data_IF_290284758251
#
_entry.id   IF_290284758251
#
_cell.length_a   1.000
_cell.length_b   1.000
_cell.length_c   1.000
_cell.angle_alpha   90.00
_cell.angle_beta   90.00
_cell.angle_gamma   90.00
#
_symmetry.space_group_name_H-M   'P 1'
#
loop_
_entity.id
_entity.type
_entity.pdbx_description
1 polymer ?
#
# COMPACT_ATOMS: atom_id res chain seq x y z
N UNK A 1 -5.55 19.24 -3.50
CA UNK A 1 -6.94 19.21 -2.40
C UNK A 1 -6.16 18.66 -1.06
N UNK A 2 -5.37 17.58 -0.88
CA UNK A 2 -4.96 16.87 0.63
C UNK A 2 -3.94 17.91 1.06
N UNK A 3 -2.73 18.37 0.06
CA UNK A 3 -1.94 19.22 0.72
C UNK A 3 -2.90 20.37 1.66
N UNK A 4 -3.71 21.63 0.47
CA UNK A 4 -4.41 22.38 1.40
C UNK A 4 -4.75 21.62 2.88
N UNK A 5 -5.69 20.94 2.71
CA UNK A 5 -6.33 20.39 3.67
C UNK A 5 -5.31 19.47 4.75
N UNK A 6 -3.85 19.23 4.40
CA UNK A 6 -2.69 19.29 5.71
C UNK A 6 -2.39 20.46 5.89
N UNK A 7 -2.13 21.47 5.41
CA UNK A 7 -1.84 22.92 5.59
C UNK A 7 -2.66 23.43 6.52
N UNK A 8 -4.06 23.39 6.72
CA UNK A 8 -5.14 23.82 7.07
C UNK A 8 -5.34 23.29 8.44
N UNK A 9 -5.20 21.84 8.58
CA UNK A 9 -5.33 21.21 9.66
C UNK A 9 -3.66 21.59 10.40
N UNK A 10 -2.52 21.96 9.86
CA UNK A 10 -1.28 22.30 11.01
C UNK A 10 -1.53 23.58 11.55
N UNK A 11 -2.22 24.01 10.78
CA UNK A 11 -2.63 25.73 11.29
C UNK A 11 -3.56 25.90 12.53
N UNK A 12 -4.39 24.67 12.26
CA UNK A 12 -5.74 24.63 13.47
C UNK A 12 -5.69 23.65 14.55
N UNK A 13 -4.54 22.90 14.22
CA UNK A 13 -4.24 21.37 15.12
C UNK A 13 -4.69 21.88 16.75
N UNK A 14 -4.79 22.91 17.36
CA UNK A 14 -5.08 23.55 18.64
C UNK A 14 -6.49 23.78 19.30
N UNK A 15 -7.26 23.59 17.85
CA UNK A 15 -8.62 23.80 18.05
C UNK A 15 -9.25 22.53 18.46
N UNK A 16 -10.02 22.14 18.76
CA UNK A 16 -10.67 21.47 19.31
C UNK A 16 -11.41 20.58 18.17
N UNK A 17 -11.75 21.42 17.03
CA UNK A 17 -12.70 20.62 16.02
C UNK A 17 -11.34 20.04 14.76
N UNK A 18 -10.55 20.09 15.22
CA UNK A 18 -9.29 19.48 14.30
C UNK A 18 -8.75 18.51 14.81
N UNK A 19 -8.80 18.00 15.64
CA UNK A 19 -7.78 16.96 16.62
C UNK A 19 -9.24 15.38 16.50
N UNK A 20 -8.78 14.70 15.66
CA UNK A 20 -9.75 13.71 15.32
C UNK A 20 -8.33 12.41 14.18
N UNK A 21 -9.28 11.08 14.59
CA UNK A 21 -8.28 10.45 13.83
C UNK A 21 -7.63 10.65 12.07
N UNK A 22 -9.04 11.53 11.41
CA UNK A 22 -7.66 11.16 10.04
C UNK A 22 -6.99 12.34 9.65
N UNK A 23 -7.57 13.55 10.57
CA UNK A 23 -6.71 14.78 11.20
C UNK A 23 -4.90 14.40 11.17
N UNK A 24 -4.68 13.28 12.24
CA UNK A 24 -3.63 12.89 12.41
C UNK A 24 -3.13 12.04 11.65
N UNK A 25 -3.93 10.92 11.16
CA UNK A 25 -3.44 10.17 10.17
C UNK A 25 -2.49 11.20 8.59
N UNK A 26 -3.43 12.13 8.51
CA UNK A 26 -3.44 13.13 7.39
C UNK A 26 -1.41 13.37 7.33
N UNK A 27 -0.98 14.05 9.03
CA UNK A 27 -0.29 14.31 9.40
C UNK A 27 0.89 13.17 9.04
N UNK A 28 0.40 11.88 9.85
CA UNK A 28 1.81 11.03 9.92
C UNK A 28 1.86 10.78 8.13
N UNK A 29 1.14 10.54 7.20
CA UNK A 29 0.76 10.45 6.14
C UNK A 29 1.58 11.52 5.02
N UNK A 30 1.69 12.80 4.98
CA UNK A 30 2.13 13.59 4.81
C UNK A 30 3.86 14.08 5.00
N UNK A 31 3.83 13.61 6.50
CA UNK A 31 4.98 13.54 7.25
C UNK A 31 6.25 12.28 6.48
N UNK A 32 5.20 11.03 6.29
CA UNK A 32 6.05 10.11 5.98
C UNK A 32 6.14 10.09 4.37
N UNK A 33 5.83 10.78 3.33
CA UNK A 33 5.94 11.12 2.17
C UNK A 33 7.22 11.97 2.26
N UNK A 34 7.29 12.86 3.28
CA UNK A 34 8.85 13.79 3.11
C UNK A 34 9.80 12.95 4.04
N UNK A 35 9.48 11.44 4.09
CA UNK A 35 10.75 10.79 4.75
C UNK A 35 10.94 11.04 6.23
N UNK A 36 9.69 11.39 6.65
CA UNK A 36 9.82 12.22 8.26
C UNK A 36 9.59 11.09 9.28
N UNK A 37 9.90 10.29 9.63
CA UNK A 37 9.52 8.93 9.91
C UNK A 37 9.23 9.16 11.53
N UNK A 38 9.92 9.72 12.34
CA UNK A 38 9.96 10.16 13.66
C UNK A 38 8.53 10.74 13.92
N UNK A 39 8.61 12.15 12.94
CA UNK A 39 7.50 12.82 13.03
C UNK A 39 6.31 11.87 12.44
N UNK A 40 6.25 11.56 11.81
CA UNK A 40 4.93 10.23 11.03
C UNK A 40 4.38 9.65 12.54
N UNK A 41 5.21 8.91 13.22
CA UNK A 41 5.22 8.09 14.08
C UNK A 41 4.62 8.81 15.37
N UNK A 42 4.87 10.24 15.60
CA UNK A 42 4.50 11.14 16.21
C UNK A 42 2.93 11.34 16.04
N UNK A 43 2.49 11.85 15.25
CA UNK A 43 0.90 11.97 14.66
C UNK A 43 0.79 10.71 14.84
N UNK A 44 0.88 9.55 14.32
CA UNK A 44 0.20 7.87 14.20
C UNK A 44 0.01 7.97 16.06
N UNK A 45 0.95 8.27 16.74
CA UNK A 45 0.53 7.77 18.16
C UNK A 45 -0.63 8.96 18.62
N UNK A 46 -0.89 9.92 18.20
CA UNK A 46 -1.85 10.76 18.57
C UNK A 46 -3.02 10.09 17.91
N UNK A 47 -3.06 10.02 16.44
CA UNK A 47 -4.21 9.23 15.97
C UNK A 47 -4.80 7.80 16.73
N UNK A 48 -4.17 7.10 17.34
CA UNK A 48 -4.33 6.13 18.00
C UNK A 48 -5.37 6.36 19.33
N UNK A 49 -5.44 7.65 19.70
CA UNK A 49 -6.33 8.22 20.86
C UNK A 49 -7.33 8.64 20.74
N UNK A 50 -7.84 8.55 18.86
CA UNK A 50 -9.14 9.05 18.72
C UNK A 50 -10.02 7.66 17.80
N UNK A 51 -9.20 6.47 17.83
CA UNK A 51 -9.87 5.29 17.54
C UNK A 51 -10.91 4.70 18.39
N UNK A 52 -12.24 5.17 17.85
CA UNK A 52 -13.39 5.24 18.65
C UNK A 52 -14.08 3.53 17.91
N UNK A 53 -13.98 2.05 18.73
CA UNK A 53 -14.01 0.80 17.99
C UNK A 53 -14.00 0.93 16.77
N UNK A 54 -13.62 1.36 15.73
CA UNK A 54 -13.84 1.23 14.33
C UNK A 54 -12.38 0.51 13.49
N UNK A 55 -12.63 -0.99 13.97
CA UNK A 55 -11.34 -1.77 13.61
C UNK A 55 -10.68 -1.34 12.27
N UNK A 56 -11.32 -0.93 11.10
CA UNK A 56 -10.48 -0.88 9.95
C UNK A 56 -9.67 0.63 10.44
N UNK A 57 -10.23 1.64 11.03
CA UNK A 57 -8.84 2.40 11.55
C UNK A 57 -7.63 1.77 12.35
N UNK A 58 -8.19 0.89 13.10
CA UNK A 58 -6.72 -0.13 14.18
C UNK A 58 -6.35 -0.19 13.25
N UNK A 59 -7.07 -1.60 11.97
CA UNK A 59 -5.76 -2.11 11.15
C UNK A 59 -4.96 -0.78 10.43
N UNK A 60 -5.59 0.41 10.07
CA UNK A 60 -4.46 1.14 9.22
C UNK A 60 -3.50 1.84 10.12
N UNK A 61 -4.11 1.99 11.52
CA UNK A 61 -3.22 2.92 12.38
C UNK A 61 -1.94 1.51 12.88
N UNK A 62 -1.95 0.55 13.24
CA UNK A 62 -1.48 -0.81 13.22
C UNK A 62 -0.40 -1.25 11.72
N UNK A 63 -1.24 -1.42 10.76
CA UNK A 63 -0.91 -1.51 9.27
C UNK A 63 0.62 -0.19 9.41
N UNK A 64 0.10 0.51 9.17
CA UNK A 64 1.35 2.24 9.16
C UNK A 64 2.60 2.05 10.38
N UNK A 65 1.63 1.62 11.47
CA UNK A 65 3.07 1.14 12.36
C UNK A 65 4.04 0.29 11.94
N UNK A 66 3.53 -0.32 11.67
CA UNK A 66 4.77 -1.65 10.80
C UNK A 66 5.31 -1.24 9.72
N UNK A 67 4.85 -0.62 9.16
CA UNK A 67 5.73 0.16 7.50
C UNK A 67 6.55 0.91 8.21
N UNK A 68 6.62 2.09 8.99
CA UNK A 68 7.09 2.91 9.59
C UNK A 68 8.20 2.48 10.49
N UNK A 69 8.34 1.18 10.98
CA UNK A 69 9.21 0.15 11.61
C UNK A 69 9.85 -0.24 10.20
N UNK A 70 9.66 -1.00 9.45
CA UNK A 70 10.29 -1.24 8.40
C UNK A 70 11.31 -0.26 7.78
N UNK A 71 10.34 0.60 7.50
CA UNK A 71 11.34 1.98 6.57
C UNK A 71 12.56 2.41 7.05
N UNK A 72 12.15 2.48 8.83
CA UNK A 72 13.03 3.18 9.27
C UNK A 72 14.47 1.77 9.95
N UNK A 73 14.32 1.07 10.45
CA UNK A 73 15.04 0.16 11.01
C UNK A 73 15.43 -1.17 10.05
N UNK A 74 15.05 -1.06 8.43
CA UNK A 74 15.58 -2.01 7.71
C UNK A 74 15.24 -3.35 7.68
N UNK A 75 14.65 -3.55 8.80
CA UNK A 75 14.09 -5.05 9.35
C UNK A 75 12.39 -5.35 9.49
N UNK A 76 12.05 -6.77 9.40
CA UNK A 76 10.57 -7.19 8.62
C UNK A 76 10.06 -7.03 10.53
N UNK A 77 8.75 -6.47 10.04
CA UNK A 77 7.65 -6.06 11.64
C UNK A 77 7.31 -7.23 12.16
N UNK A 78 7.55 -7.38 13.39
CA UNK A 78 6.52 -8.80 14.00
C UNK A 78 5.43 -8.43 13.72
N UNK A 79 4.74 -9.28 12.89
CA UNK A 79 3.38 -9.10 12.72
C UNK A 79 2.87 -9.68 14.46
N UNK A 80 2.05 -8.70 15.06
CA UNK A 80 1.43 -9.47 16.68
C UNK A 80 0.11 -9.65 16.06
N UNK A 81 -0.39 -8.68 15.02
CA UNK A 81 -2.20 -9.12 15.32
C UNK A 81 -2.38 -9.56 13.67
N UNK A 82 -3.01 -10.42 13.70
CA UNK A 82 -3.34 -11.38 12.20
C UNK A 82 -4.95 -10.60 12.02
N UNK A 83 -4.47 -9.88 10.76
CA UNK A 83 -5.55 -9.16 10.44
C UNK A 83 -6.31 -10.29 8.99
N UNK A 84 -6.12 -11.24 8.75
CA UNK A 84 -6.80 -12.30 8.00
C UNK A 84 -5.49 -12.18 6.66
N UNK A 85 -6.13 -12.07 5.13
CA UNK A 85 -5.24 -11.96 3.89
C UNK A 85 -4.46 -10.39 4.05
N UNK A 86 -4.71 -9.67 5.10
CA UNK A 86 -3.72 -8.11 4.70
C UNK A 86 -2.77 -8.09 5.39
N UNK A 87 -2.65 -9.20 6.47
CA UNK A 87 -1.12 -9.63 7.49
C UNK A 87 -0.59 -10.06 5.94
N UNK A 88 -1.27 -10.70 5.38
CA UNK A 88 0.13 -11.62 4.40
C UNK A 88 0.33 -10.97 3.48
N UNK A 89 -0.35 -9.75 2.98
CA UNK A 89 -0.34 -9.07 1.80
C UNK A 89 0.83 -7.80 2.27
N UNK A 90 0.60 -7.15 3.74
CA UNK A 90 1.61 -6.55 4.19
C UNK A 90 3.21 -7.00 4.57
N UNK A 91 3.30 -8.36 4.81
CA UNK A 91 4.31 -8.84 4.97
C UNK A 91 5.54 -9.22 3.45
N UNK A 92 4.45 -9.41 2.31
CA UNK A 92 4.62 -9.57 1.56
C UNK A 92 5.35 -8.37 1.11
N UNK A 93 4.68 -6.97 1.00
CA UNK A 93 5.59 -5.97 0.33
C UNK A 93 6.34 -5.54 1.48
N UNK A 94 6.52 -5.61 2.74
CA UNK A 94 7.81 -5.60 3.81
C UNK A 94 8.98 -6.64 3.04
N UNK A 95 8.75 -7.29 2.77
CA UNK A 95 9.82 -8.15 1.95
C UNK A 95 10.02 -7.80 1.06
N UNK A 96 9.50 -7.29 0.37
CA UNK A 96 9.51 -6.45 -1.45
C UNK A 96 10.78 -5.39 -1.00
N UNK A 97 10.00 -4.22 -0.16
CA UNK A 97 10.99 -3.32 0.14
C UNK A 97 12.33 -3.46 0.54
N UNK A 98 12.35 -4.77 1.68
CA UNK A 98 13.58 -5.12 2.01
C UNK A 98 14.33 -5.79 1.17
N UNK A 99 14.04 -5.93 0.03
CA UNK A 99 14.65 -7.19 -1.48
C UNK A 99 14.89 -8.56 -0.65
N UNK A 100 14.08 -8.93 0.51
CA UNK A 100 14.21 -10.29 1.04
C UNK A 100 14.37 -11.48 0.61
N UNK A 101 15.19 -12.33 0.37
CA UNK A 101 15.72 -13.54 -0.47
C UNK A 101 14.26 -14.40 -0.54
N UNK A 102 13.40 -14.70 0.46
CA UNK A 102 11.87 -15.43 0.12
C UNK A 102 11.29 -14.74 -0.67
N UNK A 103 11.08 -12.95 -0.87
CA UNK A 103 10.31 -12.11 -1.70
C UNK A 103 9.54 -13.10 -2.73
N UNK A 104 10.12 -13.74 -3.47
CA UNK A 104 9.50 -14.36 -4.31
C UNK A 104 8.77 -15.43 -4.37
N UNK A 105 8.86 -16.36 -2.86
CA UNK A 105 8.45 -17.24 -2.48
C UNK A 105 7.21 -16.85 -1.76
N UNK A 106 6.88 -15.38 -1.61
CA UNK A 106 6.16 -14.94 -1.05
C UNK A 106 4.76 -14.33 -1.80
N UNK A 107 5.46 -14.09 -3.02
CA UNK A 107 4.67 -13.65 -3.89
C UNK A 107 4.30 -14.69 -4.89
N UNK A 108 4.76 -15.77 -4.96
CA UNK A 108 3.75 -16.61 -5.44
C UNK A 108 2.77 -17.63 -4.36
N UNK A 109 3.20 -17.18 -3.66
CA UNK A 109 2.15 -17.92 -2.77
C UNK A 109 0.64 -16.87 -2.74
N UNK A 110 0.70 -15.31 -2.97
CA UNK A 110 -0.13 -14.71 -2.48
C UNK A 110 -0.86 -14.56 -3.70
N UNK A 111 -0.15 -14.59 -5.41
CA UNK A 111 -1.00 -14.93 -6.35
C UNK A 111 -1.19 -16.20 -6.29
N UNK A 112 -0.99 -17.15 -6.17
CA UNK A 112 -1.61 -18.68 -6.35
C UNK A 112 -2.30 -18.91 -5.37
N UNK A 113 -2.60 -18.33 -3.97
CA UNK A 113 -3.73 -18.32 -2.93
C UNK A 113 -5.08 -18.73 -3.56
N UNK A 114 -5.78 -19.94 -3.55
CA UNK A 114 -7.13 -20.07 -4.15
C UNK A 114 -8.26 -19.59 -3.26
N UNK A 115 -7.95 -18.03 -2.79
CA UNK A 115 -9.10 -17.51 -2.44
C UNK A 115 -9.73 -16.54 -3.67
N UNK A 116 -11.31 -16.63 -3.44
CA UNK A 116 -12.12 -16.05 -4.70
C UNK A 116 -11.76 -14.58 -5.18
N UNK A 117 -11.05 -13.96 -4.56
CA UNK A 117 -10.50 -12.76 -5.21
C UNK A 117 -9.77 -12.47 -6.40
N UNK A 118 -9.95 -11.04 -6.97
CA UNK A 118 -9.09 -10.68 -7.99
C UNK A 118 -7.80 -10.46 -7.48
N UNK A 119 -7.00 -11.25 -7.85
CA UNK A 119 -5.52 -11.18 -7.96
C UNK A 119 -4.78 -10.64 -8.73
N UNK A 120 -5.32 -9.71 -10.19
CA UNK A 120 -4.27 -9.35 -10.95
C UNK A 120 -3.72 -8.13 -10.75
N UNK A 121 -3.86 -7.50 -9.44
CA UNK A 121 -3.63 -6.50 -9.09
C UNK A 121 -1.84 -6.90 -8.12
N UNK A 122 -2.34 -7.66 -7.85
CA UNK A 122 -1.00 -8.72 -7.05
C UNK A 122 -0.20 -9.20 -8.22
N UNK A 123 -0.78 -10.00 -9.34
CA UNK A 123 -0.03 -10.24 -10.19
C UNK A 123 1.19 -9.07 -10.71
N UNK A 124 0.40 -8.02 -11.15
CA UNK A 124 1.31 -7.03 -11.39
C UNK A 124 2.22 -6.26 -10.84
N UNK A 125 2.01 -6.17 -9.32
CA UNK A 125 3.43 -5.65 -8.20
C UNK A 125 4.42 -6.82 -8.49
N UNK A 126 4.09 -8.46 -8.45
CA UNK A 126 4.87 -9.64 -8.62
C UNK A 126 6.06 -9.30 -10.09
N UNK A 127 5.30 -9.10 -10.68
CA UNK A 127 5.96 -8.95 -12.32
C UNK A 127 6.52 -7.65 -12.35
N UNK A 128 6.36 -6.48 -11.74
CA UNK A 128 7.18 -5.57 -11.40
C UNK A 128 8.60 -5.70 -10.24
N UNK A 129 8.13 -6.33 -9.54
CA UNK A 129 9.35 -6.98 -8.60
C UNK A 129 10.14 -7.80 -9.13
N UNK A 130 9.87 -8.65 -10.35
CA UNK A 130 11.14 -9.47 -11.12
C UNK A 130 11.38 -8.60 -11.69
N UNK A 131 10.82 -7.96 -12.68
CA UNK A 131 11.51 -6.39 -13.46
C UNK A 131 12.74 -5.88 -12.83
N UNK A 132 12.16 -5.65 -11.10
CA UNK A 132 13.46 -5.18 -10.74
C UNK A 132 14.85 -5.50 -10.48
N UNK A 133 14.39 -6.71 -10.40
CA UNK A 133 15.45 -7.96 -9.77
C UNK A 133 15.68 -8.89 -10.85
N UNK A 134 16.12 -8.47 -12.25
CA UNK A 134 16.60 -9.08 -13.36
C UNK A 134 15.91 -10.46 -13.83
N UNK A 135 14.76 -10.54 -13.40
CA UNK A 135 13.51 -11.48 -13.86
C UNK A 135 12.57 -11.18 -15.14
N UNK A 136 13.03 -10.80 -15.99
CA UNK A 136 12.50 -10.17 -16.98
C UNK A 136 11.74 -11.60 -18.22
N UNK A 137 12.38 -12.75 -17.93
CA UNK A 137 12.35 -13.78 -18.44
C UNK A 137 11.24 -14.38 -17.82
N UNK A 138 10.93 -14.78 -16.91
CA UNK A 138 9.95 -15.26 -15.74
C UNK A 138 8.81 -14.32 -15.81
N UNK A 139 9.47 -13.21 -15.96
CA UNK A 139 7.90 -11.73 -15.81
C UNK A 139 7.03 -12.55 -16.73
N UNK A 140 7.78 -12.48 -18.42
CA UNK A 140 6.87 -12.51 -19.53
C UNK A 140 6.36 -13.82 -19.61
N UNK A 141 7.23 -15.31 -18.97
CA UNK A 141 6.75 -16.56 -18.70
C UNK A 141 5.24 -16.66 -18.18
N UNK A 142 4.80 -15.46 -17.33
CA UNK A 142 4.21 -15.28 -16.34
C UNK A 142 3.13 -14.33 -17.32
N UNK A 143 3.21 -13.31 -17.94
CA UNK A 143 2.28 -12.65 -18.91
C UNK A 143 2.04 -13.60 -20.14
N UNK A 144 2.85 -14.48 -20.31
CA UNK A 144 1.94 -15.51 -21.72
C UNK A 144 0.84 -16.38 -21.34
N UNK A 145 0.94 -16.83 -19.83
CA UNK A 145 0.60 -17.62 -19.69
C UNK A 145 -1.09 -17.21 -19.13
N UNK A 146 -0.90 -16.16 -19.12
CA UNK A 146 -2.31 -15.36 -18.33
C UNK A 146 -3.63 -15.42 -19.12
N UNK A 147 -5.25 -15.67 -18.58
CA UNK A 147 -5.60 -15.38 -19.32
C UNK A 147 -6.34 -14.40 -19.58
N UNK A 148 -6.57 -13.58 -20.51
CA UNK A 148 -6.39 -11.56 -20.70
C UNK A 148 -7.93 -11.78 -20.70
N UNK A 149 -8.63 -12.64 -21.24
CA UNK A 149 -10.44 -12.71 -21.09
C UNK A 149 -10.88 -11.76 -20.34
N UNK A 150 -10.21 -12.63 -18.51
CA UNK A 150 -10.77 -12.06 -17.64
C UNK A 150 -9.78 -11.14 -16.98
N UNK A 151 -8.70 -11.14 -17.33
CA UNK A 151 -7.56 -9.92 -16.75
C UNK A 151 -8.21 -8.53 -16.50
N UNK A 152 -7.68 -7.62 -15.64
CA UNK A 152 -7.94 -6.45 -15.44
C UNK A 152 -6.84 -5.78 -16.36
N UNK A 153 -7.27 -4.35 -16.20
CA UNK A 153 -6.81 -3.45 -17.92
C UNK A 153 -4.86 -3.37 -17.15
N UNK A 154 -4.89 -3.68 -16.25
CA UNK A 154 -3.39 -3.00 -15.53
C UNK A 154 -3.03 -4.95 -15.83
N UNK A 155 -3.18 -5.81 -16.19
CA UNK A 155 -2.34 -7.10 -16.78
C UNK A 155 -2.21 -6.84 -18.08
N UNK A 156 -3.26 -6.19 -18.93
CA UNK A 156 -3.11 -6.14 -20.17
C UNK A 156 -2.16 -5.22 -20.84
N UNK A 157 -2.15 -3.74 -19.95
CA UNK A 157 -1.24 -2.98 -20.12
C UNK A 157 0.27 -3.68 -19.78
N UNK A 158 0.53 -4.30 -18.78
CA UNK A 158 1.33 -5.11 -18.09
C UNK A 158 2.10 -6.15 -19.32
N UNK A 159 1.34 -6.80 -19.96
CA UNK A 159 1.71 -7.43 -21.68
C UNK A 159 2.13 -6.89 -22.05
N UNK A 160 1.45 -5.91 -22.69
CA UNK A 160 2.04 -4.78 -23.70
C UNK A 160 3.03 -4.55 -23.72
N UNK A 161 3.83 -3.91 -22.21
CA UNK A 161 5.06 -3.52 -22.33
C UNK A 161 5.61 -4.49 -22.06
N UNK A 162 5.61 -5.80 -21.96
CA UNK A 162 6.46 -7.01 -21.69
C UNK A 162 6.92 -7.11 -23.71
N UNK A 163 5.84 -6.91 -24.70
CA UNK A 163 5.27 -7.37 -25.59
C UNK A 163 6.12 -6.25 -26.21
N UNK A 164 6.33 -4.97 -25.91
CA UNK A 164 6.85 -3.77 -26.61
C UNK A 164 8.36 -3.72 -26.19
N UNK A 165 8.75 -4.12 -24.93
CA UNK A 165 10.04 -3.96 -24.46
C UNK A 165 10.45 -3.16 -23.86
N UNK A 166 9.69 -2.80 -23.01
CA UNK A 166 9.46 -1.35 -22.60
C UNK A 166 9.01 -1.60 -20.70
N UNK A 167 10.25 -2.76 -20.24
CA UNK A 167 9.91 -2.82 -18.72
C UNK A 167 10.23 -1.87 -17.95
N UNK A 168 10.70 -0.58 -18.20
CA UNK A 168 10.84 0.91 -17.22
C UNK A 168 9.62 1.59 -16.84
N UNK A 169 8.08 0.80 -17.58
CA UNK A 169 7.27 1.46 -17.91
C UNK A 169 6.25 1.17 -16.60
N UNK A 170 6.51 0.14 -15.71
CA UNK A 170 6.22 -0.87 -14.25
C UNK A 170 6.85 0.20 -13.28
N UNK A 171 8.23 0.70 -13.32
CA UNK A 171 8.60 1.11 -12.83
C UNK A 171 7.66 3.14 -12.31
N UNK A 172 6.75 3.27 -13.40
CA UNK A 172 6.06 4.34 -13.76
C UNK A 172 5.16 4.32 -12.14
N UNK A 173 4.14 2.96 -12.46
CA UNK A 173 3.35 2.87 -11.38
C UNK A 173 3.62 2.34 -9.97
N UNK A 174 4.31 1.55 -9.80
CA UNK A 174 4.66 0.95 -8.67
C UNK A 174 5.96 0.34 -8.53
N UNK A 175 6.63 0.95 -7.26
CA UNK A 175 7.67 0.55 -6.87
C UNK A 175 7.81 -0.17 -5.43
N UNK A 176 8.16 -1.77 -4.96
CA UNK A 176 8.55 -2.24 -3.70
C UNK A 176 9.57 -0.87 -2.97
N UNK A 177 10.17 -0.26 -3.35
CA UNK A 177 11.77 0.40 -3.25
C UNK A 177 11.07 1.95 -3.02
N UNK A 178 9.87 2.53 -3.41
CA UNK A 178 9.13 3.71 -2.45
C UNK A 178 8.37 3.45 -1.77
N UNK A 179 8.37 3.96 -0.68
CA UNK A 179 8.01 3.63 0.62
C UNK A 179 6.45 4.25 0.46
N UNK A 180 6.37 5.21 -0.31
CA UNK A 180 4.68 6.09 -1.10
C UNK A 180 4.01 5.19 -1.32
N UNK A 181 4.62 4.06 -2.62
CA UNK A 181 3.83 3.13 -3.26
C UNK A 181 3.18 2.11 -2.26
N UNK A 182 3.89 1.89 -1.49
CA UNK A 182 3.63 0.32 -0.18
C UNK A 182 2.05 0.53 -0.09
N UNK A 183 2.36 2.52 0.49
CA UNK A 183 0.97 2.73 1.93
C UNK A 183 -0.02 3.10 0.92
N UNK A 184 0.53 3.42 -0.25
CA UNK A 184 -1.08 4.05 -1.54
C UNK A 184 -1.73 2.80 -1.45
N UNK A 185 -0.58 2.04 -1.83
CA UNK A 185 -1.30 0.55 -2.38
C UNK A 185 -2.26 -0.10 -1.32
N UNK A 186 -1.70 0.10 -0.17
CA UNK A 186 -2.31 -0.55 1.52
C UNK A 186 -3.94 0.85 1.55
N UNK A 187 -3.54 1.98 1.47
CA UNK A 187 -5.02 2.37 1.55
C UNK A 187 -5.47 2.31 0.59
N UNK A 188 -5.27 2.47 -0.48
CA UNK A 188 -6.27 1.89 -1.91
C UNK A 188 -7.00 0.87 -1.30
N UNK A 189 -6.62 -0.43 -1.08
CA UNK A 189 -7.08 -1.67 -0.45
C UNK A 189 -8.08 -1.22 1.08
N UNK A 190 -7.90 -0.75 1.59
CA UNK A 190 -8.88 0.27 2.74
C UNK A 190 -9.93 1.05 1.76
N UNK A 191 -9.65 1.72 1.06
CA UNK A 191 -10.84 2.49 0.29
C UNK A 191 -11.86 1.52 -0.15
N UNK A 192 -10.83 0.02 -0.81
CA UNK A 192 -12.15 -0.38 -0.94
C UNK A 192 -12.88 -1.51 0.10
N UNK A 193 -12.58 -2.05 0.93
CA UNK A 193 -13.42 -1.96 2.07
C UNK A 193 -14.28 -1.46 2.71
N UNK A 194 -13.90 -0.24 2.75
CA UNK A 194 -14.85 0.89 3.47
C UNK A 194 -15.83 1.23 1.91
N UNK A 195 -15.78 1.33 0.85
CA UNK A 195 -16.65 1.01 -0.20
C UNK A 195 -17.68 -0.05 -0.25
N UNK A 196 -17.34 -1.47 -0.04
CA UNK A 196 -17.92 -3.08 0.00
C UNK A 196 -18.94 -2.47 1.69
N UNK A 197 -18.58 -1.92 2.22
CA UNK A 197 -19.59 -1.16 3.82
C UNK A 197 -20.22 -0.04 3.19
N UNK A 198 -20.08 0.18 2.19
CA UNK A 198 -21.24 1.63 1.88
C UNK A 198 -20.96 2.82 2.46
N UNK A 199 -19.63 2.71 3.10
CA UNK A 199 -19.28 3.79 4.08
C UNK A 199 -18.49 4.93 2.90
N UNK A 200 -18.92 5.06 2.03
CA UNK A 200 -18.47 5.90 0.56
C UNK A 200 -17.34 7.21 1.50
N UNK A 201 -18.18 7.84 2.54
CA UNK A 201 -17.89 9.15 2.66
C UNK A 201 -16.02 8.57 3.17
N UNK A 202 -15.64 7.32 4.39
CA UNK A 202 -14.02 7.00 4.11
C UNK A 202 -13.96 6.46 3.15
N UNK A 203 -14.47 5.50 2.35
CA UNK A 203 -13.64 5.45 1.09
C UNK A 203 -12.93 6.64 0.32
N UNK A 204 -13.73 7.33 -0.21
CA UNK A 204 -13.24 8.62 -0.96
C UNK A 204 -12.08 9.59 0.21
N UNK A 205 -11.68 9.54 1.48
CA UNK A 205 -11.27 10.00 1.94
C UNK A 205 -9.88 8.89 1.66
N UNK A 206 -9.71 7.59 2.02
CA UNK A 206 -8.74 6.86 2.04
C UNK A 206 -8.28 6.83 0.50
N UNK A 207 -9.44 7.06 -0.33
CA UNK A 207 -8.75 6.60 -1.98
C UNK A 207 -8.07 8.24 -2.57
N UNK A 208 -8.33 9.02 -1.71
CA UNK A 208 -7.80 10.25 -2.11
C UNK A 208 -6.26 10.66 -1.84
N UNK A 209 -6.31 9.93 0.27
CA UNK A 209 -4.60 9.94 0.21
C UNK A 209 -4.22 8.85 -0.16
N UNK A 210 -4.31 8.13 -0.92
CA UNK A 210 -4.10 6.76 -1.13
C UNK A 210 -3.15 7.63 -3.06
N UNK A 211 -4.03 8.31 -3.81
CA UNK A 211 -4.34 9.08 -5.28
C UNK A 211 -2.69 10.13 -4.71
N UNK A 212 -2.64 11.06 -3.58
CA UNK A 212 -1.96 11.74 -2.42
C UNK A 212 -0.39 11.12 -2.75
N UNK A 213 -0.40 9.86 -2.42
CA UNK A 213 1.11 9.34 -2.05
C UNK A 213 1.49 9.09 -3.16
N UNK A 214 0.94 8.54 -4.06
CA UNK A 214 1.46 8.06 -5.64
C UNK A 214 1.22 9.02 -6.56
#
# INVERSE_FOLDING_TARGET
>A
RVQHATNEIKQNLTKDNSNFFEAHLMLALDSLKRKKYKKSKDHLQRAYEFINNDKLSLIVAETLKQYLYVFEENKISKIKNKFGNFSFINEVFQRCYLNDRNTKVYFDQLVNSQNDGDHSRYIFFYLNYLIENDGDNEAKNITDNLNYLNSSLLISQAKKWMDDKKPEEFKKVFSCSNTTDIVSEFLFLISNLYSSQENYKKSNFYLNISHYLN
#
